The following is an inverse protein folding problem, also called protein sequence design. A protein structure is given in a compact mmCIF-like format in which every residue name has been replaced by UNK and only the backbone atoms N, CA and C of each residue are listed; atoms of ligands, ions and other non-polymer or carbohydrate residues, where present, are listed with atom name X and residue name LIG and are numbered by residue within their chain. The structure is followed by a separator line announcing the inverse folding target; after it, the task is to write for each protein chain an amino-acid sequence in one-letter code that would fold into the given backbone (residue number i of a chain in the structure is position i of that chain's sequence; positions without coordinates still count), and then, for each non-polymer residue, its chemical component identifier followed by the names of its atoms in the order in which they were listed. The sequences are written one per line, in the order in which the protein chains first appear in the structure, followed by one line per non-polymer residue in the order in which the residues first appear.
data_IF_354601224755
#
_entry.id   IF_354601224755
#
_cell.length_a   1.000
_cell.length_b   1.000
_cell.length_c   1.000
_cell.angle_alpha   90.00
_cell.angle_beta   90.00
_cell.angle_gamma   90.00
#
_symmetry.space_group_name_H-M   'P 1'
#
loop_
_entity.id
_entity.type
_entity.pdbx_description
1 polymer ?
#
# COMPACT_ATOMS: atom_id res chain seq x y z
N UNK A 1 -40.24 -27.98 3.08
CA UNK A 1 -39.64 -26.70 2.46
C UNK A 1 -38.69 -26.11 2.72
N UNK A 2 -38.00 -26.75 1.53
CA UNK A 2 -36.42 -26.11 1.86
C UNK A 2 -36.72 -24.73 1.04
N UNK A 3 -36.00 -24.02 1.97
CA UNK A 3 -35.71 -22.80 1.17
C UNK A 3 -34.18 -22.39 1.11
N UNK A 4 -33.71 -22.75 -0.44
CA UNK A 4 -32.59 -22.65 -0.77
C UNK A 4 -32.44 -21.27 -1.39
N UNK A 5 -32.56 -20.15 -0.33
CA UNK A 5 -31.29 -18.90 -0.65
C UNK A 5 -30.28 -18.75 -1.08
N UNK A 6 -30.41 -19.33 -2.37
CA UNK A 6 -29.32 -18.98 -3.87
C UNK A 6 -29.09 -17.73 -3.68
N UNK A 7 -28.09 -16.83 -3.23
CA UNK A 7 -27.59 -15.71 -2.99
C UNK A 7 -26.65 -15.68 -4.59
N UNK A 8 -27.45 -15.53 -5.76
CA UNK A 8 -26.51 -14.86 -6.81
C UNK A 8 -26.05 -13.71 -6.57
N UNK A 9 -24.80 -13.61 -6.28
CA UNK A 9 -23.97 -12.73 -6.02
C UNK A 9 -23.43 -12.23 -7.42
N UNK A 10 -24.41 -11.42 -8.40
CA UNK A 10 -24.44 -11.46 -9.54
C UNK A 10 -23.66 -9.84 -9.61
N UNK A 11 -22.19 -10.26 -9.97
CA UNK A 11 -21.15 -9.40 -9.95
C UNK A 11 -21.42 -7.90 -10.62
N UNK A 12 -22.27 -8.01 -11.54
CA UNK A 12 -23.14 -6.73 -12.67
C UNK A 12 -23.12 -5.84 -11.66
N UNK A 13 -24.24 -5.97 -10.88
CA UNK A 13 -24.96 -4.92 -9.24
C UNK A 13 -24.01 -4.07 -8.46
N UNK A 14 -22.65 -4.77 -8.53
CA UNK A 14 -21.39 -3.70 -7.29
C UNK A 14 -21.03 -1.99 -8.36
N UNK A 15 -21.69 -1.78 -8.57
CA UNK A 15 -21.48 -0.13 -9.18
C UNK A 15 -21.14 0.93 -8.22
N UNK A 16 -21.93 0.73 -7.20
CA UNK A 16 -21.76 1.47 -5.82
C UNK A 16 -20.89 0.86 -4.64
N UNK A 17 -21.07 -0.67 -4.76
CA UNK A 17 -20.35 -1.43 -3.44
C UNK A 17 -18.31 -1.85 -3.95
N UNK A 18 -18.36 -1.47 -4.98
CA UNK A 18 -16.71 -2.26 -5.66
C UNK A 18 -15.73 -1.45 -4.73
N UNK A 19 -15.67 -0.99 -3.61
CA UNK A 19 -14.67 -0.93 -2.84
C UNK A 19 -15.41 -1.26 -1.12
N UNK A 20 -16.63 -2.28 -1.41
CA UNK A 20 -16.76 -3.05 0.05
C UNK A 20 -15.80 -3.95 0.43
N UNK A 21 -15.24 -3.77 1.67
CA UNK A 21 -14.85 -5.25 2.46
C UNK A 21 -14.97 -6.53 2.69
N UNK A 22 -14.63 -7.75 2.37
CA UNK A 22 -15.33 -8.80 2.16
C UNK A 22 -14.41 -9.50 3.19
N UNK A 23 -15.20 -9.90 4.29
CA UNK A 23 -14.86 -10.42 5.30
C UNK A 23 -14.38 -12.57 5.28
N UNK A 24 -13.85 -12.94 5.42
CA UNK A 24 -13.71 -14.27 5.79
C UNK A 24 -15.41 -15.36 5.12
N UNK A 25 -16.10 -14.76 6.44
CA UNK A 25 -17.47 -15.14 6.19
C UNK A 25 -18.06 -15.03 4.74
N UNK A 26 -17.98 -13.96 4.54
CA UNK A 26 -18.47 -13.31 2.77
C UNK A 26 -18.04 -14.19 1.68
N UNK A 27 -16.53 -14.31 1.62
CA UNK A 27 -15.75 -15.05 0.62
C UNK A 27 -16.08 -16.74 1.02
N UNK A 28 -15.72 -17.18 2.01
CA UNK A 28 -16.62 -18.24 2.42
C UNK A 28 -17.77 -18.68 1.32
N UNK A 29 -18.85 -17.76 1.44
CA UNK A 29 -19.86 -18.32 1.43
C UNK A 29 -19.91 -18.37 -0.61
N UNK A 30 -19.13 -17.50 -1.18
CA UNK A 30 -18.89 -17.24 -2.66
C UNK A 30 -18.26 -17.98 -3.27
N UNK A 31 -17.11 -19.00 -2.36
CA UNK A 31 -16.29 -19.54 -2.96
C UNK A 31 -16.93 -20.85 -3.04
N UNK A 32 -17.98 -21.21 -1.73
CA UNK A 32 -18.77 -22.48 -2.06
C UNK A 32 -20.10 -22.18 -2.92
N UNK A 33 -20.05 -21.46 -3.35
CA UNK A 33 -20.82 -21.60 -4.69
C UNK A 33 -20.21 -22.14 -5.89
N UNK A 34 -21.36 -22.70 -7.06
CA UNK A 34 -20.89 -23.65 -8.32
C UNK A 34 -19.50 -22.91 -8.94
N UNK A 35 -20.14 -21.57 -8.84
CA UNK A 35 -19.54 -20.33 -10.43
C UNK A 35 -18.17 -19.94 -8.86
N UNK A 36 -18.03 -19.97 -7.97
CA UNK A 36 -16.56 -19.55 -7.30
C UNK A 36 -16.19 -20.52 -7.00
N UNK A 37 -15.92 -22.05 -7.06
CA UNK A 37 -14.98 -23.25 -7.53
C UNK A 37 -14.30 -22.76 -8.70
N UNK A 38 -14.37 -22.12 -9.50
CA UNK A 38 -13.83 -21.75 -10.31
C UNK A 38 -13.13 -20.56 -10.83
N UNK A 39 -13.32 -19.72 -9.47
CA UNK A 39 -13.29 -18.16 -9.69
C UNK A 39 -11.90 -18.38 -9.02
N UNK A 40 -10.84 -17.15 -9.96
CA UNK A 40 -9.72 -16.99 -9.40
C UNK A 40 -9.62 -15.62 -8.06
N UNK A 41 -9.07 -15.81 -7.17
CA UNK A 41 -9.48 -14.90 -6.21
C UNK A 41 -7.85 -14.15 -5.86
N UNK A 42 -7.83 -12.49 -5.79
CA UNK A 42 -7.22 -11.66 -5.42
C UNK A 42 -7.42 -11.16 -4.24
N UNK A 43 -6.63 -10.97 -2.66
CA UNK A 43 -7.14 -10.29 -1.94
C UNK A 43 -6.09 -9.00 -1.53
N UNK A 44 -6.81 -8.03 -1.27
CA UNK A 44 -5.91 -6.85 -1.25
C UNK A 44 -6.34 -6.03 0.38
N UNK A 45 -5.11 -5.01 0.61
CA UNK A 45 -5.49 -4.10 1.77
C UNK A 45 -6.65 -2.96 1.33
N UNK A 46 -6.21 -2.46 0.14
CA UNK A 46 -7.21 -0.98 0.38
C UNK A 46 -7.49 -1.01 -0.96
N UNK A 47 -8.03 0.21 -1.10
CA UNK A 47 -8.86 0.80 -2.64
C UNK A 47 -8.06 0.97 -3.68
N UNK A 48 -6.84 1.70 -3.53
CA UNK A 48 -5.54 1.93 -4.78
C UNK A 48 -5.40 0.44 -4.84
N UNK A 49 -4.90 -0.42 -4.19
CA UNK A 49 -4.21 -1.94 -4.54
C UNK A 49 -5.06 -2.40 -5.68
N UNK A 50 -7.03 -2.42 -5.54
CA UNK A 50 -7.67 -3.03 -6.01
C UNK A 50 -8.11 -2.13 -7.13
N UNK A 51 -7.95 -0.83 -7.20
CA UNK A 51 -7.82 -0.07 -8.80
C UNK A 51 -6.20 -0.27 -9.44
N UNK A 52 -5.08 -0.68 -9.00
CA UNK A 52 -3.69 -1.33 -9.77
C UNK A 52 -4.01 -2.36 -10.08
N UNK A 53 -3.98 -3.75 -9.36
CA UNK A 53 -4.03 -4.76 -9.61
C UNK A 53 -4.71 -5.54 -10.89
N UNK A 54 -5.83 -4.74 -11.20
CA UNK A 54 -6.59 -4.88 -12.45
C UNK A 54 -5.36 -5.41 -13.74
N UNK A 55 -4.32 -4.54 -13.67
CA UNK A 55 -3.40 -3.97 -14.80
C UNK A 55 -2.41 -5.47 -14.72
N UNK A 56 -2.31 -6.43 -13.86
CA UNK A 56 -1.49 -7.25 -13.91
C UNK A 56 -2.16 -8.58 -14.11
N UNK A 57 -3.68 -8.45 -13.58
CA UNK A 57 -4.12 -10.08 -13.88
C UNK A 57 -5.13 -10.34 -14.78
N UNK A 58 -5.80 -11.06 -14.98
CA UNK A 58 -6.63 -11.83 -16.71
C UNK A 58 -7.55 -11.04 -15.95
N UNK A 59 -8.53 -10.99 -16.70
CA UNK A 59 -10.21 -10.55 -16.44
C UNK A 59 -11.06 -11.09 -15.79
N UNK A 60 -10.59 -12.85 -15.37
CA UNK A 60 -11.84 -13.50 -15.03
C UNK A 60 -11.14 -13.86 -13.67
N UNK A 61 -9.86 -12.55 -12.94
CA UNK A 61 -9.25 -12.83 -11.83
C UNK A 61 -10.06 -11.76 -11.43
N UNK A 62 -10.81 -12.42 -9.67
CA UNK A 62 -11.36 -11.52 -8.66
C UNK A 62 -10.64 -10.82 -8.19
N UNK A 63 -10.58 -9.53 -7.51
CA UNK A 63 -9.79 -8.19 -6.60
C UNK A 63 -10.93 -7.88 -5.81
N UNK A 64 -10.39 -8.47 -4.24
CA UNK A 64 -11.20 -7.56 -3.41
C UNK A 64 -10.94 -7.39 -2.28
N UNK A 65 -11.31 -6.02 -1.49
CA UNK A 65 -10.56 -5.80 -0.49
C UNK A 65 -10.54 -6.63 0.36
N UNK A 66 -9.77 -6.97 1.24
CA UNK A 66 -10.47 -8.25 2.79
C UNK A 66 -10.70 -7.22 3.70
N UNK A 67 -11.06 -7.67 4.99
CA UNK A 67 -12.40 -6.93 6.05
C UNK A 67 -12.26 -7.54 6.80
N UNK A 68 -11.89 -7.27 7.85
CA UNK A 68 -12.13 -7.88 9.44
C UNK A 68 -12.93 -7.45 10.36
N UNK A 69 -13.73 -7.92 11.48
CA UNK A 69 -14.25 -6.86 12.27
C UNK A 69 -13.42 -6.51 13.34
N UNK A 70 -13.67 -5.20 14.13
CA UNK A 70 -12.87 -5.08 14.97
C UNK A 70 -13.22 -5.45 16.60
N UNK A 71 -12.47 -6.33 17.26
CA UNK A 71 -12.80 -6.62 18.26
C UNK A 71 -13.83 -6.37 19.18
N UNK A 72 -13.59 -4.62 19.54
CA UNK A 72 -13.76 -4.11 20.71
C UNK A 72 -14.63 -2.35 19.74
N UNK A 73 -15.01 -2.53 19.12
CA UNK A 73 -16.36 -1.94 18.37
C UNK A 73 -17.57 -2.06 18.55
N UNK A 74 -18.57 -1.61 19.58
CA UNK A 74 -20.27 -1.41 19.28
C UNK A 74 -20.83 -1.12 18.33
N UNK A 75 -19.84 -0.43 16.77
CA UNK A 75 -20.34 -0.25 15.50
C UNK A 75 -19.94 -1.07 14.58
N UNK A 76 -19.26 -2.53 15.07
CA UNK A 76 -18.94 -3.54 13.91
C UNK A 76 -18.35 -3.32 12.50
N UNK A 77 -17.15 -1.97 12.70
CA UNK A 77 -16.83 -1.16 11.63
C UNK A 77 -15.58 -2.50 11.40
N UNK A 78 -16.05 -2.76 10.08
CA UNK A 78 -14.75 -3.60 9.05
C UNK A 78 -13.75 -2.81 8.60
N UNK A 79 -12.11 -3.48 9.32
CA UNK A 79 -10.74 -2.69 9.24
C UNK A 79 -10.36 -3.24 7.85
N UNK A 80 -9.84 -2.66 7.03
CA UNK A 80 -8.71 -3.69 5.80
C UNK A 80 -7.30 -3.26 6.36
N UNK A 81 -6.15 -3.57 5.84
CA UNK A 81 -5.57 -3.83 5.94
C UNK A 81 -4.23 -5.42 5.94
N UNK A 82 -2.88 -5.40 6.37
CA UNK A 82 -2.35 -6.46 6.59
C UNK A 82 -3.17 -7.55 7.05
N UNK A 83 -3.19 -7.76 8.57
CA UNK A 83 -4.22 -8.80 8.97
C UNK A 83 -5.01 -9.13 8.41
N UNK A 84 -6.16 -8.05 8.02
CA UNK A 84 -7.26 -8.67 7.18
C UNK A 84 -6.99 -9.78 5.91
N UNK A 85 -6.17 -9.10 5.43
CA UNK A 85 -5.64 -9.95 4.28
C UNK A 85 -5.59 -11.53 4.35
N UNK A 86 -4.24 -11.56 5.75
CA UNK A 86 -3.98 -13.06 5.84
C UNK A 86 -4.85 -13.91 6.44
N UNK A 87 -5.76 -12.96 7.65
CA UNK A 87 -6.93 -13.72 8.21
C UNK A 87 -8.03 -14.18 7.45
N UNK A 88 -8.39 -13.52 6.39
CA UNK A 88 -9.21 -14.22 5.43
C UNK A 88 -8.58 -15.06 4.21
N UNK A 89 -7.36 -14.74 3.60
CA UNK A 89 -6.95 -16.08 3.02
C UNK A 89 -6.36 -17.36 3.95
N UNK A 90 -6.19 -17.35 5.30
CA UNK A 90 -5.83 -18.03 5.98
C UNK A 90 -6.97 -19.47 6.53
N UNK A 91 -8.05 -18.16 6.60
CA UNK A 91 -9.39 -18.90 6.97
C UNK A 91 -9.80 -19.99 5.94
N UNK A 92 -9.97 -19.11 4.17
CA UNK A 92 -9.97 -19.84 3.08
C UNK A 92 -9.24 -21.16 3.17
N UNK A 93 -7.85 -21.24 3.18
CA UNK A 93 -7.03 -22.58 3.16
C UNK A 93 -7.04 -23.37 3.85
N UNK A 94 -7.13 -22.78 5.04
CA UNK A 94 -7.97 -24.14 6.05
C UNK A 94 -9.38 -24.85 5.98
N UNK A 95 -10.10 -24.25 5.12
CA UNK A 95 -11.64 -24.95 4.50
C UNK A 95 -11.52 -26.03 3.54
N UNK A 96 -9.55 -25.82 3.12
CA UNK A 96 -9.14 -26.90 2.03
C UNK A 96 -9.89 -26.69 0.43
N UNK A 97 -10.69 -25.42 0.44
CA UNK A 97 -11.53 -25.34 -0.95
C UNK A 97 -10.90 -24.73 -1.86
N UNK A 98 -9.82 -23.81 -1.89
CA UNK A 98 -9.03 -22.63 -2.99
C UNK A 98 -7.50 -23.30 -2.71
N UNK A 99 -7.31 -23.61 -4.34
CA UNK A 99 -5.90 -23.78 -4.95
C UNK A 99 -5.29 -22.31 -5.55
N UNK A 100 -6.55 -21.52 -5.56
CA UNK A 100 -6.90 -20.41 -6.75
C UNK A 100 -7.02 -18.68 -6.07
N UNK A 101 -6.53 -18.92 -4.27
CA UNK A 101 -6.85 -17.44 -3.51
C UNK A 101 -5.03 -16.83 -3.01
N UNK A 102 -4.87 -15.84 -3.67
CA UNK A 102 -3.45 -14.90 -2.91
C UNK A 102 -3.98 -13.61 -2.31
N UNK A 103 -3.12 -13.17 -1.74
CA UNK A 103 -3.41 -12.39 -0.78
C UNK A 103 -2.24 -11.35 -1.57
N UNK A 104 -2.07 -9.61 -1.16
CA UNK A 104 -1.32 -8.91 -1.88
C UNK A 104 -1.34 -7.68 -0.69
N UNK A 105 0.21 -7.58 -0.14
CA UNK A 105 -0.39 -6.99 1.11
C UNK A 105 1.01 -5.82 1.12
N UNK A 106 0.71 -4.75 1.57
CA UNK A 106 1.97 -3.41 1.75
C UNK A 106 3.69 -4.29 2.15
N UNK A 107 4.56 -4.12 1.82
CA UNK A 107 5.84 -4.20 2.38
C UNK A 107 5.96 -3.37 4.05
N UNK A 108 5.49 -2.82 3.68
CA UNK A 108 5.47 -1.38 4.88
C UNK A 108 6.93 -1.27 5.66
N UNK A 109 7.51 -1.30 7.38
CA UNK A 109 8.04 -1.14 7.37
C UNK A 109 8.81 -2.41 8.16
N UNK A 110 8.49 -3.33 8.00
CA UNK A 110 9.01 -4.77 8.64
C UNK A 110 10.32 -5.12 8.66
N UNK A 111 10.83 -4.75 7.24
CA UNK A 111 12.06 -5.06 7.36
C UNK A 111 13.27 -4.00 8.11
N UNK A 112 13.08 -3.30 8.93
CA UNK A 112 13.09 -2.23 9.67
C UNK A 112 12.77 -2.23 11.21
N UNK A 113 12.32 -3.49 11.73
CA UNK A 113 12.12 -3.57 13.05
C UNK A 113 13.53 -4.35 13.92
N UNK A 114 13.95 -3.66 15.30
CA UNK A 114 14.53 -3.66 15.74
C UNK A 114 14.82 -5.07 16.48
N UNK A 115 13.14 -5.72 16.79
CA UNK A 115 12.61 -6.44 17.85
C UNK A 115 12.96 -8.15 16.98
N UNK A 116 13.21 -8.23 15.33
CA UNK A 116 13.21 -9.15 14.49
C UNK A 116 12.11 -9.59 14.15
N UNK A 117 10.69 -8.82 14.89
CA UNK A 117 9.18 -9.39 14.48
C UNK A 117 8.92 -9.11 13.07
N UNK A 118 9.08 -10.77 12.48
CA UNK A 118 8.51 -10.50 11.12
C UNK A 118 7.42 -11.26 10.74
N UNK A 119 6.36 -11.14 12.12
CA UNK A 119 5.35 -12.23 12.25
C UNK A 119 4.00 -11.67 11.20
N UNK A 120 4.16 -9.66 11.00
CA UNK A 120 3.67 -9.33 10.08
C UNK A 120 4.12 -9.89 8.67
N UNK A 121 4.84 -10.99 8.53
CA UNK A 121 4.75 -11.76 6.92
C UNK A 121 5.64 -12.87 7.22
N UNK A 122 3.93 -13.77 7.53
CA UNK A 122 3.98 -14.86 7.37
C UNK A 122 3.67 -15.50 6.00
N UNK A 123 4.70 -15.56 5.17
CA UNK A 123 4.36 -15.96 3.80
C UNK A 123 4.36 -17.54 4.00
N UNK A 124 3.09 -18.09 4.16
CA UNK A 124 1.94 -18.68 3.21
C UNK A 124 2.15 -19.55 2.16
N UNK A 125 2.84 -19.08 1.60
CA UNK A 125 2.84 -19.18 -0.19
C UNK A 125 1.68 -18.88 -0.77
N UNK A 126 0.67 -17.79 -0.24
CA UNK A 126 -0.24 -17.47 -0.87
C UNK A 126 -0.27 -16.04 -0.66
N UNK A 127 0.65 -15.31 0.18
CA UNK A 127 0.56 -13.79 0.54
C UNK A 127 2.13 -13.49 -0.04
N UNK A 128 1.80 -12.29 -1.17
CA UNK A 128 3.13 -11.63 -1.30
C UNK A 128 3.05 -10.30 -1.17
N UNK A 129 4.27 -9.42 -1.21
CA UNK A 129 4.32 -8.18 -0.89
C UNK A 129 4.55 -7.59 -1.96
N UNK A 130 4.36 -6.11 -1.85
CA UNK A 130 5.29 -5.11 -2.94
C UNK A 130 6.14 -4.72 -3.21
N UNK A 131 7.20 -4.67 -4.07
CA UNK A 131 8.41 -4.48 -4.57
C UNK A 131 8.95 -3.27 -3.20
N UNK A 132 8.18 -2.01 -3.18
CA UNK A 132 8.49 -1.16 -2.62
C UNK A 132 7.75 -1.46 -0.84
N UNK A 133 7.63 -0.02 -0.54
CA UNK A 133 6.99 0.48 1.17
C UNK A 133 5.60 -0.23 0.78
N UNK A 134 4.68 0.86 -0.17
CA UNK A 134 3.78 0.11 -0.59
C UNK A 134 3.14 0.76 -1.84
N UNK A 135 2.04 0.35 -2.31
CA UNK A 135 1.92 0.50 -3.77
C UNK A 135 1.97 2.44 -3.91
N UNK A 136 1.70 2.57 -3.78
CA UNK A 136 2.14 3.74 -3.73
C UNK A 136 3.75 4.21 -4.73
N UNK A 137 4.41 4.44 -3.65
CA UNK A 137 6.01 3.99 -3.88
C UNK A 137 6.43 3.26 -4.84
N UNK A 138 5.67 1.85 -5.35
CA UNK A 138 5.62 1.22 -6.15
C UNK A 138 5.59 2.19 -7.90
N UNK A 139 4.05 3.31 -7.68
CA UNK A 139 4.07 4.07 -8.90
C UNK A 139 5.50 4.82 -9.23
N UNK A 140 5.93 5.47 -8.12
CA UNK A 140 6.41 6.67 -8.35
C UNK A 140 8.23 5.99 -9.31
N UNK A 141 8.16 4.11 -8.92
CA UNK A 141 9.28 4.12 -9.81
C UNK A 141 9.29 3.49 -11.47
N UNK A 142 7.99 3.50 -11.65
CA UNK A 142 7.54 3.33 -12.94
C UNK A 142 7.33 4.36 -14.21
N UNK A 143 8.37 4.37 -14.92
CA UNK A 143 8.62 5.37 -16.26
C UNK A 143 6.65 6.06 -16.63
N UNK A 144 5.83 4.73 -16.56
CA UNK A 144 4.76 5.25 -17.76
C UNK A 144 3.63 6.28 -16.81
N UNK A 145 3.81 5.93 -15.25
CA UNK A 145 3.01 6.33 -14.22
C UNK A 145 3.61 7.45 -14.01
N UNK A 146 5.07 7.99 -13.58
CA UNK A 146 5.78 9.11 -13.70
C UNK A 146 5.27 10.13 -14.35
N UNK A 147 5.14 9.76 -15.44
CA UNK A 147 5.60 10.70 -17.15
C UNK A 147 4.10 11.07 -16.79
N UNK A 148 2.94 10.57 -16.39
CA UNK A 148 1.75 11.24 -15.88
C UNK A 148 1.71 12.47 -15.28
N UNK A 149 2.51 12.15 -14.64
CA UNK A 149 2.69 13.15 -13.06
C UNK A 149 3.83 14.29 -13.99
N UNK A 150 4.55 14.05 -14.15
CA UNK A 150 5.74 14.90 -14.91
C UNK A 150 4.90 16.10 -16.33
N UNK A 151 3.84 15.59 -17.11
CA UNK A 151 3.28 15.96 -18.01
C UNK A 151 2.28 16.80 -17.72
N UNK A 152 1.83 17.27 -16.29
CA UNK A 152 1.14 18.28 -15.83
C UNK A 152 1.99 19.63 -15.52
N UNK A 153 1.27 20.52 -16.04
CA UNK A 153 1.60 21.88 -16.29
C UNK A 153 2.00 22.59 -15.37
N UNK A 154 1.41 22.14 -13.67
CA UNK A 154 1.93 22.81 -12.45
C UNK A 154 3.72 21.48 -12.37
N UNK A 155 3.77 20.98 -12.87
CA UNK A 155 5.51 20.28 -12.86
C UNK A 155 6.18 21.06 -13.16
N UNK A 156 7.05 21.37 -12.06
CA UNK A 156 8.84 21.94 -12.39
C UNK A 156 9.69 20.69 -11.51
N UNK A 157 11.04 21.12 -12.06
CA UNK A 157 12.14 20.51 -11.53
C UNK A 157 12.64 20.72 -10.43
N UNK A 158 12.55 22.32 -10.07
CA UNK A 158 12.45 22.73 -8.59
C UNK A 158 11.88 22.34 -7.56
N UNK A 159 10.16 21.83 -7.85
CA UNK A 159 9.38 21.30 -7.09
C UNK A 159 9.67 19.88 -6.78
N UNK A 160 9.79 19.03 -7.62
CA UNK A 160 10.69 17.83 -7.41
C UNK A 160 11.60 17.75 -6.53
N UNK A 161 12.77 18.53 -6.80
CA UNK A 161 13.98 18.31 -6.10
C UNK A 161 13.74 18.85 -4.42
N UNK A 162 12.75 19.54 -4.17
CA UNK A 162 12.39 19.33 -3.32
C UNK A 162 11.59 18.79 -2.33
N UNK A 163 10.18 18.18 -3.04
CA UNK A 163 9.30 17.02 -3.02
C UNK A 163 10.45 16.16 -2.63
N UNK A 164 11.39 15.74 -2.93
CA UNK A 164 12.25 14.63 -2.91
C UNK A 164 13.16 14.43 -1.68
N UNK A 165 13.55 15.46 -1.54
CA UNK A 165 14.40 15.99 -0.24
C UNK A 165 13.48 16.25 1.36
N UNK A 166 12.56 16.44 1.03
CA UNK A 166 11.53 16.01 2.39
C UNK A 166 10.98 15.11 2.03
N UNK A 167 10.38 14.29 1.23
CA UNK A 167 9.88 12.98 1.50
C UNK A 167 10.91 11.27 2.13
N UNK A 168 12.25 11.69 1.49
CA UNK A 168 13.43 11.05 1.79
C UNK A 168 13.42 11.56 3.57
N UNK A 169 13.82 12.50 4.08
CA UNK A 169 14.18 12.73 5.28
C UNK A 169 13.55 12.35 6.44
N UNK A 170 11.96 12.48 6.06
CA UNK A 170 10.34 11.79 6.42
C UNK A 170 10.73 10.37 6.24
N UNK A 171 10.69 9.99 5.39
CA UNK A 171 11.01 8.24 4.99
C UNK A 171 12.33 7.81 6.29
N UNK A 172 13.22 8.38 6.24
CA UNK A 172 14.63 8.35 7.14
C UNK A 172 13.98 8.99 8.65
N UNK A 173 13.31 9.05 9.05
CA UNK A 173 12.78 9.55 10.51
C UNK A 173 11.78 8.46 10.64
N UNK A 174 10.75 7.91 9.84
CA UNK A 174 9.92 6.65 10.06
C UNK A 174 11.12 5.46 10.18
N UNK A 175 11.69 5.40 9.83
CA UNK A 175 12.43 4.12 9.27
C UNK A 175 13.14 3.95 11.24
N UNK A 176 13.90 5.50 11.26
CA UNK A 176 14.91 5.44 12.86
C UNK A 176 13.47 5.35 14.17
N UNK A 177 12.42 5.67 13.73
CA UNK A 177 11.07 5.60 14.65
C UNK A 177 10.82 4.07 14.70
N UNK A 178 10.89 3.53 13.64
CA UNK A 178 10.18 2.28 13.81
C UNK A 178 11.17 1.21 14.56
N UNK A 179 12.62 1.64 14.11
CA UNK A 179 13.92 0.89 14.79
C UNK A 179 13.67 1.34 16.43
N UNK A 180 13.90 2.30 16.90
CA UNK A 180 14.19 2.73 18.19
C UNK A 180 12.98 3.19 18.75
N UNK A 181 11.71 2.84 18.58
CA UNK A 181 10.18 3.15 18.82
C UNK A 181 9.34 2.20 18.28
N UNK A 182 9.40 1.10 18.42
CA UNK A 182 8.53 -0.02 17.51
C UNK A 182 7.15 -0.26 17.71
N UNK A 183 6.77 0.91 18.88
CA UNK A 183 5.07 0.93 19.02
C UNK A 183 4.52 2.09 18.71
N UNK A 184 5.55 3.18 18.55
CA UNK A 184 5.09 4.36 19.14
C UNK A 184 4.73 4.74 16.75
N UNK A 185 3.46 5.24 16.66
CA UNK A 185 3.13 5.86 15.87
C UNK A 185 3.44 6.98 15.28
N UNK A 186 4.77 7.68 14.80
CA UNK A 186 5.25 8.84 14.05
C UNK A 186 3.69 9.28 13.03
N UNK A 187 2.59 10.27 13.58
CA UNK A 187 1.46 11.01 13.39
C UNK A 187 2.25 12.33 12.86
N UNK A 188 2.37 12.86 11.82
CA UNK A 188 3.09 13.64 11.36
C UNK A 188 2.41 14.40 9.87
N UNK A 189 1.82 15.90 10.34
CA UNK A 189 1.37 16.09 8.80
C UNK A 189 2.05 16.81 8.11
N UNK A 190 2.43 16.70 6.71
CA UNK A 190 3.30 16.99 5.45
C UNK A 190 3.00 18.17 5.23
N UNK A 191 1.68 18.84 5.86
CA UNK A 191 1.20 19.80 5.14
C UNK A 191 1.79 21.05 6.19
N UNK A 192 2.57 20.73 7.17
CA UNK A 192 3.15 21.47 8.17
C UNK A 192 4.35 22.31 7.99
N UNK A 193 5.13 21.35 6.55
CA UNK A 193 6.11 22.04 6.24
C UNK A 193 5.89 22.49 5.10
N UNK A 194 4.86 23.03 4.56
CA UNK A 194 4.72 23.80 2.92
C UNK A 194 3.80 25.24 3.81
N UNK A 195 4.08 26.43 3.31
CA UNK A 195 3.98 27.78 3.06
C UNK A 195 3.07 27.55 1.73
N UNK A 196 1.91 27.94 2.39
CA UNK A 196 1.22 28.08 0.86
C UNK A 196 0.61 29.58 0.97
N UNK A 197 1.11 30.37 1.28
CA UNK A 197 1.63 32.00 0.69
C UNK A 197 2.47 32.38 -0.20
N UNK A 198 3.66 31.49 -0.08
CA UNK A 198 4.81 32.00 -0.81
C UNK A 198 4.78 30.50 -1.44
N UNK A 199 4.37 29.89 -1.49
CA UNK A 199 3.92 28.61 -2.39
C UNK A 199 5.73 27.88 -2.62
N UNK A 200 5.97 27.80 -1.10
CA UNK A 200 7.34 26.69 -0.67
C UNK A 200 7.83 25.85 0.28
N UNK A 201 8.19 25.22 0.20
CA UNK A 201 8.64 24.40 1.60
C UNK A 201 9.53 25.50 2.45
N UNK A 202 8.96 25.10 3.94
CA UNK A 202 9.23 26.25 5.32
C UNK A 202 10.76 25.93 4.88
N UNK A 203 11.68 27.11 5.05
CA UNK A 203 13.19 27.17 5.25
C UNK A 203 13.63 26.42 6.31
N UNK A 204 12.66 26.05 7.77
CA UNK A 204 13.34 25.11 8.44
C UNK A 204 12.60 23.71 8.63
N UNK A 205 12.13 23.43 7.53
CA UNK A 205 11.36 21.73 7.60
C UNK A 205 12.18 20.80 8.13
N UNK A 206 13.17 20.54 7.98
CA UNK A 206 13.75 19.41 8.79
C UNK A 206 13.90 19.37 10.36
N UNK A 207 13.87 20.61 10.83
CA UNK A 207 13.90 21.09 12.40
C UNK A 207 12.45 20.67 12.86
N UNK A 208 11.51 21.33 11.57
CA UNK A 208 10.22 20.39 12.59
C UNK A 208 9.69 19.16 12.34
N UNK A 209 10.16 18.51 10.98
CA UNK A 209 10.17 17.40 11.38
C UNK A 209 10.88 16.28 12.52
N UNK A 210 12.00 16.73 12.71
CA UNK A 210 12.93 16.09 13.48
C UNK A 210 12.58 16.13 15.25
N UNK A 211 12.00 17.66 15.48
CA UNK A 211 11.50 17.94 16.78
C UNK A 211 9.94 17.64 17.11
N UNK A 212 9.29 17.26 15.92
CA UNK A 212 8.32 16.24 16.14
C UNK A 212 8.43 14.63 16.55
N UNK A 213 9.57 14.06 15.87
CA UNK A 213 10.06 13.25 16.19
C UNK A 213 10.47 12.63 17.49
N UNK A 214 11.31 13.62 17.98
CA UNK A 214 12.21 13.55 19.35
C UNK A 214 11.35 13.62 20.23
N UNK A 215 9.75 14.46 20.42
CA UNK A 215 8.90 14.39 21.30
C UNK A 215 8.36 12.93 21.37
N UNK A 216 8.27 12.17 20.43
CA UNK A 216 7.73 10.75 20.12
C UNK A 216 8.80 9.55 20.90
N UNK A 217 9.90 9.96 21.02
CA UNK A 217 10.99 8.55 20.70
C UNK A 217 11.41 8.84 22.17
N UNK A 218 11.56 7.83 22.88
CA UNK A 218 12.80 7.70 24.39
C UNK A 218 14.21 8.22 24.16
N UNK A 219 14.37 9.02 25.09
CA UNK A 219 15.74 10.34 24.83
C UNK A 219 17.16 9.63 25.12
N UNK A 220 16.52 7.94 25.44
CA UNK A 220 18.50 7.50 25.10
C UNK A 220 18.17 6.60 24.18
N UNK A 221 17.55 6.52 23.44
CA UNK A 221 17.66 6.42 21.55
C UNK A 221 18.22 7.38 20.90
N UNK A 222 17.60 8.71 20.99
CA UNK A 222 17.86 10.01 20.58
C UNK A 222 19.25 9.78 19.56
N UNK A 223 20.63 9.58 20.01
CA UNK A 223 21.52 9.19 19.07
C UNK A 223 21.27 8.59 18.36
N UNK A 224 21.02 6.78 18.76
CA UNK A 224 20.67 5.93 17.47
C UNK A 224 20.11 6.28 16.50
N UNK A 225 18.49 7.47 17.03
CA UNK A 225 17.64 7.31 15.81
C UNK A 225 18.11 8.30 14.96
N UNK A 226 19.34 9.26 15.39
CA UNK A 226 19.96 10.50 14.96
C UNK A 226 20.81 9.94 13.67
N UNK A 227 21.72 8.73 13.97
CA UNK A 227 22.08 8.20 13.32
C UNK A 227 21.63 7.53 12.21
N UNK A 228 20.47 6.57 12.23
CA UNK A 228 19.74 6.07 11.30
C UNK A 228 19.47 6.72 10.20
N UNK A 229 18.46 8.07 11.09
CA UNK A 229 18.09 9.09 9.78
C UNK A 229 19.19 9.60 9.54
N UNK A 230 19.91 10.13 9.33
CA UNK A 230 21.49 10.86 8.68
C UNK A 230 21.88 9.52 7.72
N UNK A 231 22.07 8.54 8.03
CA UNK A 231 22.75 6.90 6.86
C UNK A 231 21.53 6.71 6.37
N UNK A 232 19.91 7.17 6.28
CA UNK A 232 19.51 6.23 5.69
C UNK A 232 18.46 7.95 4.43
N UNK A 233 18.69 9.27 4.58
CA UNK A 233 18.68 10.08 4.04
C UNK A 233 19.36 10.33 3.23
N UNK A 234 20.88 10.05 3.40
CA UNK A 234 21.94 10.22 2.63
C UNK A 234 21.89 8.96 1.40
N UNK A 235 21.32 7.98 1.18
CA UNK A 235 21.30 7.21 0.27
C UNK A 235 20.78 7.54 -0.76
N UNK A 236 21.09 6.55 -1.98
CA UNK A 236 20.61 6.98 -3.32
C UNK A 236 19.10 7.16 -3.72
N UNK A 237 18.57 8.19 -4.17
CA UNK A 237 16.99 8.65 -4.52
C UNK A 237 16.65 6.99 -4.86
N UNK A 238 17.27 6.52 -5.52
CA UNK A 238 16.27 5.09 -6.49
C UNK A 238 16.29 4.20 -5.17
N UNK A 239 17.18 4.54 -4.31
CA UNK A 239 16.57 3.75 -2.85
C UNK A 239 15.39 3.92 -2.13
N UNK A 240 15.06 5.36 -1.89
CA UNK A 240 13.88 5.84 -1.19
C UNK A 240 12.91 5.71 -0.80
N UNK A 241 12.01 4.70 -2.19
CA UNK A 241 10.75 4.24 -2.25
C UNK A 241 10.99 2.76 -1.16
N UNK A 242 11.96 2.46 -1.02
CA UNK A 242 11.78 1.18 0.04
C UNK A 242 11.85 1.73 1.42
N UNK A 243 11.91 2.53 1.86
CA UNK A 243 11.37 3.49 2.89
C UNK A 243 10.47 4.67 3.06
N UNK A 244 10.27 5.41 2.09
CA UNK A 244 9.64 6.41 2.21
C UNK A 244 8.18 5.78 1.82
N UNK A 245 7.18 6.47 2.75
CA UNK A 245 5.90 6.58 3.10
C UNK A 245 4.84 7.27 1.44
N UNK A 246 4.04 6.23 0.44
CA UNK A 246 3.82 6.76 -0.51
C UNK A 246 2.76 8.10 0.15
N UNK A 247 1.54 7.34 1.15
CA UNK A 247 0.81 8.56 1.77
C UNK A 247 1.25 9.73 1.75
N UNK A 248 2.59 10.13 2.85
CA UNK A 248 3.24 11.23 2.78
C UNK A 248 3.51 11.76 1.52
N UNK A 249 4.45 11.44 0.13
CA UNK A 249 4.50 11.66 -0.74
C UNK A 249 3.74 12.25 -1.94
N UNK A 250 2.92 11.61 -1.91
CA UNK A 250 1.70 12.03 -2.71
C UNK A 250 0.78 13.39 -2.05
N UNK A 251 0.45 13.11 -0.65
CA UNK A 251 0.14 14.43 0.02
C UNK A 251 0.81 15.59 -0.13
N UNK A 252 2.30 15.63 -0.14
CA UNK A 252 2.42 16.82 -0.21
C UNK A 252 2.88 16.98 -1.31
N UNK A 253 3.35 16.35 -2.91
CA UNK A 253 3.17 16.56 -3.95
C UNK A 253 1.90 17.17 -4.53
N UNK A 254 0.42 16.65 -4.28
CA UNK A 254 -0.55 17.16 -4.38
C UNK A 254 -0.62 18.78 -4.05
N UNK A 255 -0.19 18.78 -2.79
CA UNK A 255 -0.02 20.73 -2.10
C UNK A 255 1.05 21.39 -2.93
N UNK A 256 2.16 20.71 -3.16
CA UNK A 256 3.11 21.25 -4.17
C UNK A 256 2.73 21.98 -4.92
N UNK A 257 1.59 20.53 -6.05
CA UNK A 257 1.95 21.16 -7.32
C UNK A 257 0.27 21.81 -7.89
N UNK A 258 0.32 22.14 -7.34
CA UNK A 258 -1.20 23.44 -7.14
C UNK A 258 -1.77 24.04 -6.00
N UNK A 259 -1.08 24.16 -4.97
CA UNK A 259 -1.94 24.73 -3.51
C UNK A 259 -2.98 23.81 -2.92
N UNK A 260 -3.16 22.48 -3.06
CA UNK A 260 -3.81 21.67 -2.78
C UNK A 260 -4.67 21.47 -3.53
N UNK A 261 -5.10 21.94 -4.73
CA UNK A 261 -6.56 21.53 -5.52
C UNK A 261 -6.29 20.21 -6.05
N UNK A 262 -5.06 19.57 -6.07
CA UNK A 262 -5.26 18.01 -6.64
C UNK A 262 -5.32 17.25 -5.07
N UNK A 263 -6.22 16.52 -5.00
CA UNK A 263 -6.17 15.49 -3.68
C UNK A 263 -5.12 14.06 -4.03
N UNK A 264 -4.27 14.05 -2.99
CA UNK A 264 -3.33 12.41 -3.09
C UNK A 264 -3.95 11.89 -3.90
N UNK A 265 -5.61 11.10 -3.85
CA UNK A 265 -6.13 9.95 -4.64
C UNK A 265 -6.31 10.79 -5.85
N UNK A 266 -6.27 11.34 -6.45
CA UNK A 266 -6.67 12.39 -7.96
C UNK A 266 -5.35 12.05 -8.45
N UNK A 267 -4.09 12.19 -7.69
CA UNK A 267 -2.48 11.98 -8.42
C UNK A 267 -2.61 10.30 -8.50
N UNK A 268 -2.79 10.00 -7.17
CA UNK A 268 -2.15 7.87 -7.51
C UNK A 268 -3.61 7.62 -8.39
N UNK A 269 -4.42 7.85 -8.68
CA UNK A 269 -5.43 7.45 -9.87
C UNK A 269 -4.70 7.92 -11.36
N UNK A 270 -4.36 8.87 -11.65
CA UNK A 270 -3.86 9.70 -12.54
C UNK A 270 -2.60 8.79 -12.78
N UNK A 271 -1.58 8.44 -12.17
CA UNK A 271 -0.25 7.44 -11.93
C UNK A 271 -0.71 6.32 -12.51
N UNK A 272 -1.70 5.42 -11.24
CA UNK A 272 -2.29 4.25 -11.90
C UNK A 272 -2.92 4.47 -14.08
N UNK A 273 -3.34 4.77 -14.09
CA UNK A 273 -4.09 5.34 -15.31
C UNK A 273 -2.75 5.51 -16.25
N UNK A 274 -1.83 6.04 -15.77
CA UNK A 274 -0.78 6.21 -16.97
C UNK A 274 0.30 5.02 -16.63
N UNK A 275 -0.41 4.18 -15.91
CA UNK A 275 0.97 2.86 -15.70
C UNK A 275 0.74 1.54 -17.24
N UNK A 276 1.54 0.68 -17.29
CA UNK A 276 2.10 0.00 -18.66
C UNK A 276 2.06 -1.37 -17.94
N UNK A 277 1.32 -1.87 -18.58
CA UNK A 277 1.02 -3.90 -18.29
C UNK A 277 2.64 -3.93 -18.86
N UNK A 278 3.85 -3.97 -19.37
CA UNK A 278 5.13 -4.30 -19.53
C UNK A 278 6.13 -4.21 -18.58
N UNK A 279 5.87 -2.69 -17.75
CA UNK A 279 6.25 -2.22 -16.36
C UNK A 279 6.22 -2.96 -15.37
N UNK A 280 4.98 -3.65 -15.40
CA UNK A 280 4.34 -4.18 -14.25
C UNK A 280 5.08 -5.62 -14.17
N UNK A 281 5.50 -6.33 -15.29
CA UNK A 281 6.22 -7.46 -15.46
C UNK A 281 7.98 -7.41 -14.51
N UNK A 282 8.55 -6.40 -14.69
CA UNK A 282 9.72 -6.31 -14.59
C UNK A 282 9.63 -6.07 -12.75
N UNK A 283 8.60 -5.82 -11.93
CA UNK A 283 8.38 -5.72 -10.73
C UNK A 283 8.46 -7.14 -10.09
N UNK A 284 9.45 -7.58 -8.58
CA UNK A 284 9.34 -8.67 -8.24
C UNK A 284 8.05 -9.69 -7.52
N UNK A 285 7.40 -8.19 -7.24
CA UNK A 285 5.66 -9.21 -7.32
C UNK A 285 5.39 -9.87 -7.86
N UNK A 286 5.69 -9.67 -9.43
CA UNK A 286 4.96 -10.38 -10.50
C UNK A 286 5.59 -11.55 -11.05
N UNK A 287 7.12 -11.46 -10.92
CA UNK A 287 7.93 -13.06 -11.16
C UNK A 287 7.32 -14.10 -9.63
N UNK A 288 7.23 -13.20 -8.07
CA UNK A 288 6.95 -13.87 -7.36
C UNK A 288 5.55 -14.90 -7.83
N UNK A 289 4.74 -14.29 -8.10
CA UNK A 289 3.06 -14.66 -8.51
C UNK A 289 3.49 -15.84 -9.63
N UNK A 290 4.31 -15.54 -10.75
CA UNK A 290 4.58 -16.11 -11.75
C UNK A 290 5.19 -17.75 -11.75
N UNK A 291 6.21 -17.49 -10.50
CA UNK A 291 6.75 -18.53 -10.01
C UNK A 291 5.83 -19.29 -9.05
N UNK A 292 4.68 -18.60 -8.60
CA UNK A 292 3.79 -19.89 -7.73
C UNK A 292 2.43 -19.98 -8.99
N UNK A 293 2.10 -19.48 -9.79
CA UNK A 293 1.47 -20.45 -11.23
C UNK A 293 2.24 -21.74 -11.76
N UNK A 294 3.69 -21.64 -11.88
CA UNK A 294 4.29 -22.46 -12.13
C UNK A 294 3.67 -24.12 -11.14
N UNK A 295 2.55 -24.17 -9.85
CA UNK A 295 2.03 -24.92 -9.43
C UNK A 295 0.62 -24.70 -9.05
N UNK A 296 0.32 -23.99 -9.47
CA UNK A 296 -1.53 -23.12 -8.88
C UNK A 296 -1.76 -22.79 -10.54
N UNK A 297 -3.02 -22.31 -10.12
CA UNK A 297 -3.73 -21.72 -11.25
C UNK A 297 -3.45 -20.49 -11.47
N UNK A 298 -3.16 -20.70 -13.31
CA UNK A 298 -2.90 -19.00 -13.67
C UNK A 298 -3.30 -17.65 -13.79
N UNK A 299 -3.26 -16.75 -13.25
CA UNK A 299 -3.95 -15.82 -12.53
C UNK A 299 -3.15 -14.70 -13.11
N UNK A 300 -1.89 -14.06 -13.87
CA UNK A 300 -1.50 -13.40 -14.99
C UNK A 300 -1.67 -12.88 -15.69
N UNK A 301 -1.72 -11.89 -16.38
CA UNK A 301 -1.74 -11.63 -17.83
C UNK A 301 -0.24 -11.87 -18.78
N UNK A 302 -0.22 -12.33 -19.56
CA UNK A 302 1.18 -12.81 -20.56
C UNK A 302 0.92 -11.96 -21.66
#
# INVERSE_FOLDING_TARGET
MSVTDTYNYDVAEIGEDKYRKMQAADLRLAVKSPSGEQTKWVLVEGRMDRDFFPIMFQKDVRIYIAGRLKEDDAKQEVQGGIKAVREVVASILADGYITSIIGIVDRDYVDYRSDGDTTGIDYTGHIFVTDYRDLEMTLFTMPSAWLSITSMPEYTEPIIAQWEAVIRYLGAIRVANRHCCVYQHFDFSVGNLYNYQTRTIVPNWQDIAWNKAQKECNMSLKKEMLDIVEEKFHLASSQCASYTRGHDAFKLLAIMLNNGKYSEEILVQTMIQGCKFEECKSLQLYQDIANWELTHVEMLRK
#
